data_IF_749852669535
#
_entry.id   IF_749852669535
#
_cell.length_a   1.000
_cell.length_b   1.000
_cell.length_c   1.000
_cell.angle_alpha   90.00
_cell.angle_beta   90.00
_cell.angle_gamma   90.00
#
_symmetry.space_group_name_H-M   'P 1'
#
loop_
_entity.id
_entity.type
_entity.pdbx_description
1 polymer ?
#
# COMPACT_ATOMS: atom_id res chain seq x y z
N UNK A 1 24.73 -14.55 -8.64
CA UNK A 1 23.50 -14.27 -9.44
C UNK A 1 22.67 -14.01 -7.71
N UNK A 2 21.94 -13.26 -7.76
CA UNK A 2 21.10 -12.59 -6.40
C UNK A 2 19.98 -12.93 -7.16
N UNK A 3 19.73 -13.76 -5.81
CA UNK A 3 18.90 -14.74 -5.44
C UNK A 3 17.56 -13.96 -5.65
N UNK A 4 16.57 -14.68 -6.46
CA UNK A 4 14.87 -13.35 -6.72
C UNK A 4 14.74 -13.58 -5.10
N UNK A 5 15.32 -13.19 -4.01
CA UNK A 5 14.18 -12.52 -2.90
C UNK A 5 13.14 -12.32 -2.94
N UNK A 6 12.14 -12.40 -3.08
CA UNK A 6 10.81 -12.59 -2.71
C UNK A 6 10.84 -11.69 -1.72
N UNK A 7 9.79 -10.50 -1.72
CA UNK A 7 9.93 -9.03 -1.20
C UNK A 7 8.84 -9.64 -0.25
N UNK A 8 9.09 -10.61 0.31
CA UNK A 8 7.63 -11.14 1.28
C UNK A 8 7.40 -10.41 2.61
N UNK A 9 8.74 -10.02 3.26
CA UNK A 9 8.67 -8.68 3.79
C UNK A 9 7.29 -7.46 3.36
N UNK A 10 8.35 -7.28 2.46
CA UNK A 10 6.93 -5.95 2.11
C UNK A 10 5.90 -6.26 1.51
N UNK A 11 5.93 -7.73 1.29
CA UNK A 11 3.72 -8.06 0.98
C UNK A 11 3.20 -8.23 2.65
N UNK A 12 3.79 -8.99 3.49
CA UNK A 12 3.00 -8.83 3.96
C UNK A 12 2.67 -7.58 5.01
N UNK A 13 3.71 -6.65 5.11
CA UNK A 13 3.70 -4.94 5.92
C UNK A 13 2.76 -4.53 5.41
N UNK A 14 2.60 -4.27 3.86
CA UNK A 14 1.80 -4.24 2.96
C UNK A 14 -0.06 -4.09 3.05
N UNK A 15 -0.05 -6.04 3.45
CA UNK A 15 -1.18 -6.62 3.48
C UNK A 15 -1.93 -6.01 4.48
N UNK A 16 -0.82 -5.84 5.70
CA UNK A 16 -1.32 -5.54 7.52
C UNK A 16 -1.69 -4.33 7.04
N UNK A 17 -0.98 -3.06 6.65
CA UNK A 17 -1.68 -1.69 6.32
C UNK A 17 -2.77 -1.96 5.69
N UNK A 18 -3.23 -2.45 4.77
CA UNK A 18 -4.57 -2.59 3.67
C UNK A 18 -5.49 -2.80 5.06
N UNK A 19 -5.03 -3.94 5.64
CA UNK A 19 -6.36 -4.42 6.02
C UNK A 19 -6.82 -3.66 7.60
N UNK A 20 -5.75 -3.02 8.29
CA UNK A 20 -5.94 -1.86 9.54
C UNK A 20 -6.95 -0.40 8.72
N UNK A 21 -6.10 0.18 7.06
CA UNK A 21 -6.73 1.15 6.87
C UNK A 21 -7.88 0.61 6.08
N UNK A 22 -8.57 -0.18 5.71
CA UNK A 22 -9.84 -0.82 5.30
C UNK A 22 -10.81 -0.99 6.18
N UNK A 23 -10.30 -1.18 7.27
CA UNK A 23 -10.89 -1.25 8.70
C UNK A 23 -11.42 -0.08 9.55
N UNK A 24 -10.52 0.69 9.50
CA UNK A 24 -10.72 2.41 10.03
C UNK A 24 -11.26 3.03 8.69
N UNK A 25 -10.82 2.93 7.48
CA UNK A 25 -11.79 3.94 6.33
C UNK A 25 -13.21 3.15 6.53
N UNK A 26 -13.46 1.68 6.44
CA UNK A 26 -14.93 1.20 6.62
C UNK A 26 -15.60 1.72 7.75
N UNK A 27 -15.18 1.77 9.09
CA UNK A 27 -15.52 2.73 10.01
C UNK A 27 -15.92 4.18 10.02
N UNK A 28 -14.92 4.36 8.82
CA UNK A 28 -15.71 6.18 9.02
C UNK A 28 -16.38 6.57 7.67
N UNK A 29 -16.97 5.33 6.65
CA UNK A 29 -17.22 5.45 5.87
C UNK A 29 -18.49 5.14 6.31
N UNK A 30 -19.19 4.20 7.08
CA UNK A 30 -20.02 3.81 8.16
C UNK A 30 -20.61 4.96 8.99
N UNK A 31 -19.78 5.55 9.63
CA UNK A 31 -20.62 6.69 10.46
C UNK A 31 -20.36 7.96 9.91
N UNK A 32 -19.92 8.21 8.71
CA UNK A 32 -19.84 9.75 8.31
C UNK A 32 -20.63 9.50 6.42
N UNK A 33 -21.35 8.62 5.81
CA UNK A 33 -21.46 8.64 4.87
C UNK A 33 -22.81 7.79 5.32
N UNK A 34 -23.23 7.27 6.51
CA UNK A 34 -24.45 6.41 6.64
C UNK A 34 -24.66 5.20 6.16
N UNK A 35 -23.28 4.87 5.16
CA UNK A 35 -23.40 3.26 4.49
C UNK A 35 -23.54 1.75 5.08
N UNK A 36 -24.39 1.31 4.45
CA UNK A 36 -24.78 0.03 5.42
C UNK A 36 -23.07 -0.56 5.68
N UNK A 37 -22.85 -1.34 7.02
CA UNK A 37 -22.08 -1.85 6.85
C UNK A 37 -20.89 -2.79 6.05
N UNK A 38 -21.80 -3.65 5.38
CA UNK A 38 -21.32 -4.21 4.02
C UNK A 38 -20.62 -3.85 3.05
N UNK A 39 -21.63 -2.50 3.05
CA UNK A 39 -21.14 -1.21 2.10
C UNK A 39 -19.91 -1.00 2.26
N UNK A 40 -19.93 -0.62 3.42
CA UNK A 40 -18.71 0.37 3.99
C UNK A 40 -17.54 -0.09 3.89
N UNK A 41 -17.26 -1.64 4.08
CA UNK A 41 -15.92 -2.48 4.03
C UNK A 41 -15.70 -2.73 2.89
N UNK A 42 -16.38 -2.89 2.07
CA UNK A 42 -16.54 -3.03 0.72
C UNK A 42 -16.38 -1.86 -0.35
N UNK A 43 -16.12 -0.54 -0.21
CA UNK A 43 -15.53 0.80 -0.40
C UNK A 43 -14.67 1.11 -0.10
N UNK A 44 -14.06 0.85 0.86
CA UNK A 44 -13.07 0.88 2.12
C UNK A 44 -11.83 -0.03 1.75
N UNK A 45 -12.31 -0.98 1.32
CA UNK A 45 -11.31 -2.56 0.35
C UNK A 45 -10.71 -1.87 -0.93
N UNK A 46 -12.41 -1.58 -2.01
CA UNK A 46 -11.99 -1.00 -3.34
C UNK A 46 -10.90 0.42 -3.32
N UNK A 47 -11.16 1.29 -2.45
CA UNK A 47 -10.32 2.38 -2.64
C UNK A 47 -8.81 2.23 -1.56
N UNK A 48 -8.97 1.56 -0.74
CA UNK A 48 -7.43 1.34 -0.64
C UNK A 48 -6.78 0.18 -1.35
N UNK A 49 -7.45 -0.48 -2.07
CA UNK A 49 -6.80 -1.35 -3.07
C UNK A 49 -6.05 -0.66 -4.28
N UNK A 50 -7.09 0.25 -4.70
CA UNK A 50 -7.02 1.59 -5.70
C UNK A 50 -5.64 1.62 -5.24
N UNK A 51 -5.53 3.04 -4.32
CA UNK A 51 -4.58 3.56 -3.63
C UNK A 51 -3.65 3.00 -3.70
N UNK A 52 -3.07 1.69 -3.21
CA UNK A 52 -2.03 1.19 -3.08
C UNK A 52 -1.77 0.59 -4.79
N UNK A 53 -2.43 0.48 -5.48
CA UNK A 53 -1.61 -0.01 -7.35
C UNK A 53 -1.51 1.90 -7.42
N UNK A 54 -1.93 2.61 -7.33
CA UNK A 54 -2.14 4.43 -7.98
C UNK A 54 -0.16 4.44 -7.27
N UNK A 55 -0.43 4.37 -5.75
CA UNK A 55 0.78 4.05 -5.17
C UNK A 55 2.15 3.66 -5.90
N UNK A 56 1.93 2.41 -5.49
CA UNK A 56 3.44 1.54 -6.65
C UNK A 56 3.33 2.11 -7.97
N UNK A 57 2.65 2.30 -8.63
CA UNK A 57 2.57 2.92 -10.02
C UNK A 57 3.23 4.34 -9.85
N UNK A 58 3.28 5.21 -9.18
CA UNK A 58 4.04 6.42 -8.52
C UNK A 58 5.56 6.23 -8.56
N UNK A 59 5.33 5.31 -7.39
CA UNK A 59 6.77 4.61 -7.00
C UNK A 59 7.94 4.63 -8.30
N UNK A 60 7.36 3.45 -9.17
CA UNK A 60 8.05 3.17 -10.15
C UNK A 60 7.86 4.62 -11.37
N UNK A 61 7.45 4.76 -11.25
CA UNK A 61 7.69 6.40 -12.07
C UNK A 61 8.35 7.55 -11.52
N UNK A 62 8.02 7.69 -10.16
CA UNK A 62 9.49 8.29 -9.64
C UNK A 62 10.76 7.59 -9.34
N UNK A 63 10.57 6.65 -9.16
CA UNK A 63 12.40 6.31 -8.96
C UNK A 63 13.33 6.30 -10.34
N UNK A 64 12.53 6.53 -11.42
CA UNK A 64 13.69 6.63 -12.66
C UNK A 64 14.14 8.22 -12.75
N UNK A 65 13.70 9.29 -11.45
CA UNK A 65 14.14 10.67 -11.36
C UNK A 65 14.75 10.53 -9.79
N UNK A 66 15.05 9.69 -9.16
CA UNK A 66 15.49 10.03 -8.15
C UNK A 66 17.10 9.88 -7.93
N UNK A 67 17.78 10.20 -7.81
CA UNK A 67 18.88 10.21 -7.69
C UNK A 67 19.47 9.20 -6.97
N UNK A 68 20.83 8.78 -7.50
CA UNK A 68 21.46 7.19 -6.94
C UNK A 68 21.44 6.88 -5.67
N UNK A 69 21.92 8.18 -5.28
CA UNK A 69 22.07 8.09 -3.70
C UNK A 69 20.49 7.39 -2.75
N UNK A 70 19.47 8.41 -3.13
CA UNK A 70 18.32 8.18 -2.47
C UNK A 70 17.49 6.58 -3.16
N UNK A 71 17.36 6.30 -4.11
CA UNK A 71 16.97 5.27 -4.84
C UNK A 71 18.03 4.10 -3.65
N UNK A 72 19.04 3.86 -3.58
CA UNK A 72 19.42 3.27 -2.83
C UNK A 72 19.29 2.90 -1.64
N UNK A 73 18.60 3.74 -0.77
CA UNK A 73 17.86 4.04 0.63
C UNK A 73 16.48 3.90 0.62
N UNK A 74 15.88 4.44 -0.34
CA UNK A 74 14.74 3.71 -0.74
C UNK A 74 14.32 2.31 -0.55
N UNK A 75 15.11 1.92 -1.40
CA UNK A 75 14.99 -0.22 -1.58
C UNK A 75 15.18 -0.28 -0.78
N UNK A 76 15.86 0.21 0.14
CA UNK A 76 16.83 -0.84 1.85
C UNK A 76 15.62 -0.24 2.34
N UNK A 77 14.88 0.76 2.30
CA UNK A 77 13.58 0.84 3.42
C UNK A 77 12.45 0.44 2.81
N UNK A 78 12.14 -0.41 1.56
CA UNK A 78 10.97 -0.65 1.30
C UNK A 78 10.93 -2.49 1.44
N UNK A 79 12.67 -3.03 0.63
CA UNK A 79 12.56 -4.17 0.70
C UNK A 79 13.56 -4.71 1.85
N UNK A 80 13.76 -3.88 2.99
CA UNK A 80 14.55 -4.38 4.81
C UNK A 80 15.55 -4.87 4.34
N UNK A 81 16.22 -4.36 2.81
CA UNK A 81 17.69 -5.19 2.78
C UNK A 81 18.84 -3.87 3.12
#
# INVERSE_FOLDING_TARGET
MKEAVLPLETIVFQTLLLLVAIALEGRVFYHRLNLGRQISIKYAASINLLAAIISWFLFFLVQNWLPQELESEVINFIFFD
#
